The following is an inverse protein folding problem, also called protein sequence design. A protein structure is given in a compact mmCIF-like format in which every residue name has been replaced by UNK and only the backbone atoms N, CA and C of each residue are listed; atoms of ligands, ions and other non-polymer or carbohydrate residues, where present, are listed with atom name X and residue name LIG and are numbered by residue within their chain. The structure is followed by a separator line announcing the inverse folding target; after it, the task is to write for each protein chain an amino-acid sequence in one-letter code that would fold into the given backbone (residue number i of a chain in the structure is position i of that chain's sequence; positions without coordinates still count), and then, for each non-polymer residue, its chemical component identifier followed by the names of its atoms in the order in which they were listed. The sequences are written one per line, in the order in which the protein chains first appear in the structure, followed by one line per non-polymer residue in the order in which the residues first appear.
data_IF_527621918698
#
_entry.id   IF_527621918698
#
_cell.length_a   1.000
_cell.length_b   1.000
_cell.length_c   1.000
_cell.angle_alpha   90.00
_cell.angle_beta   90.00
_cell.angle_gamma   90.00
#
_symmetry.space_group_name_H-M   'P 1'
#
loop_
_entity.id
_entity.type
_entity.pdbx_description
1 polymer ?
#
# COMPACT_ATOMS: atom_id res chain seq x y z
N UNK A 1 8.83 15.96 26.26
CA UNK A 1 7.42 16.47 26.24
C UNK A 1 8.00 16.10 24.48
N UNK A 2 7.57 15.51 24.13
CA UNK A 2 7.51 14.82 22.52
C UNK A 2 6.46 15.42 21.92
N UNK A 3 6.05 15.86 21.28
CA UNK A 3 5.13 16.40 20.29
C UNK A 3 4.39 15.15 19.45
N UNK A 4 3.71 14.96 19.25
CA UNK A 4 3.42 13.98 18.22
C UNK A 4 3.05 14.70 16.91
N UNK A 5 3.93 14.57 15.76
CA UNK A 5 3.41 15.20 14.75
C UNK A 5 2.99 14.54 14.00
N UNK A 6 1.20 14.44 14.05
CA UNK A 6 0.45 14.28 13.17
C UNK A 6 0.81 15.18 11.37
N UNK A 7 1.38 14.42 10.65
CA UNK A 7 2.11 14.72 9.31
C UNK A 7 0.31 14.64 8.66
N UNK A 8 0.09 15.86 8.14
CA UNK A 8 -0.95 15.92 7.05
C UNK A 8 -0.29 15.90 6.03
N UNK A 9 -0.67 14.88 5.30
CA UNK A 9 0.00 14.74 3.74
C UNK A 9 -0.17 15.55 3.25
N UNK A 10 0.42 16.78 2.92
CA UNK A 10 0.11 17.96 2.05
C UNK A 10 0.03 17.53 0.42
N UNK A 11 -1.17 17.32 -0.37
CA UNK A 11 -1.47 16.57 -1.60
C UNK A 11 -0.78 17.48 -3.22
N UNK A 12 -0.54 18.73 -2.55
CA UNK A 12 -0.22 19.81 -3.74
C UNK A 12 0.92 20.56 -4.54
N UNK A 13 1.70 19.16 -4.04
CA UNK A 13 2.96 19.86 -4.53
C UNK A 13 4.35 18.73 -4.97
N UNK A 14 3.68 17.38 -5.25
CA UNK A 14 5.26 16.17 -5.52
C UNK A 14 4.17 15.80 -6.65
N UNK A 15 4.39 15.59 -7.87
CA UNK A 15 3.44 15.60 -8.79
C UNK A 15 3.44 13.70 -9.40
N UNK A 16 4.23 13.07 -8.55
CA UNK A 16 4.23 12.13 -8.27
C UNK A 16 4.62 11.29 -7.34
N UNK A 17 4.13 10.54 -6.54
CA UNK A 17 4.20 9.69 -5.09
C UNK A 17 4.65 8.42 -5.44
N UNK A 18 5.87 7.71 -5.31
CA UNK A 18 6.35 6.78 -5.59
C UNK A 18 5.39 5.64 -4.50
N UNK A 19 5.14 4.55 -4.29
CA UNK A 19 4.38 3.62 -3.64
C UNK A 19 5.53 2.15 -3.76
N UNK A 20 5.56 1.52 -2.60
CA UNK A 20 6.43 0.49 -2.61
C UNK A 20 5.57 -0.29 -1.68
N UNK A 21 5.23 -2.06 -2.41
CA UNK A 21 4.33 -2.90 -1.37
C UNK A 21 5.75 -3.96 -1.57
N UNK A 22 5.58 -3.93 -0.13
CA UNK A 22 6.53 -5.42 -0.15
C UNK A 22 5.87 -6.50 0.29
N UNK A 23 5.86 -7.98 -1.01
CA UNK A 23 4.77 -8.82 -0.76
C UNK A 23 5.56 -10.30 -0.88
N UNK A 24 5.01 -11.45 -0.07
CA UNK A 24 5.81 -12.17 0.64
C UNK A 24 6.31 -13.14 -0.28
N UNK A 25 5.77 -13.57 -1.66
CA UNK A 25 6.42 -14.17 -2.77
C UNK A 25 5.85 -13.90 -4.09
N UNK A 26 6.58 -14.59 -4.92
CA UNK A 26 6.29 -14.17 -6.47
C UNK A 26 5.05 -14.31 -6.92
N UNK A 27 4.23 -15.02 -6.39
CA UNK A 27 2.74 -15.37 -6.98
C UNK A 27 1.95 -13.94 -6.33
N UNK A 28 2.17 -13.15 -5.05
CA UNK A 28 1.26 -12.66 -4.46
C UNK A 28 1.76 -11.03 -5.18
N UNK A 29 3.55 -11.09 -6.08
CA UNK A 29 3.86 -10.19 -6.57
C UNK A 29 3.13 -9.93 -7.94
N UNK A 30 3.22 -10.61 -8.89
CA UNK A 30 1.91 -11.47 -9.84
C UNK A 30 0.94 -10.91 -9.44
N UNK A 31 0.09 -11.27 -8.58
CA UNK A 31 -1.24 -11.22 -8.71
C UNK A 31 -1.60 -9.17 -8.45
N UNK A 32 -0.72 -8.77 -7.59
CA UNK A 32 -0.92 -7.67 -7.29
C UNK A 32 -0.26 -6.42 -9.04
N UNK A 33 0.87 -7.20 -9.37
CA UNK A 33 0.82 -6.64 -10.75
C UNK A 33 -0.42 -6.20 -11.80
N UNK A 34 -1.21 -7.73 -11.68
CA UNK A 34 -2.19 -7.95 -12.72
C UNK A 34 -3.21 -7.04 -12.02
N UNK A 35 -3.60 -7.02 -11.26
CA UNK A 35 -4.39 -6.21 -10.18
C UNK A 35 -4.30 -4.29 -10.50
N UNK A 36 -2.58 -4.40 -10.49
CA UNK A 36 -2.17 -2.75 -10.32
C UNK A 36 -2.37 -2.09 -11.90
N UNK A 37 -2.04 -3.02 -13.06
CA UNK A 37 -2.13 -2.88 -14.68
C UNK A 37 -3.59 -1.98 -15.18
N UNK A 38 -4.26 -1.94 -14.31
CA UNK A 38 -5.95 -1.20 -14.51
C UNK A 38 -5.86 0.04 -14.39
N UNK A 39 -4.72 0.54 -13.63
CA UNK A 39 -4.95 1.61 -12.84
C UNK A 39 -3.24 2.67 -13.02
N UNK A 40 -2.38 1.58 -12.53
CA UNK A 40 -0.73 2.33 -12.32
C UNK A 40 0.31 1.95 -13.28
N UNK A 41 1.15 2.15 -14.03
CA UNK A 41 2.24 2.03 -14.08
C UNK A 41 2.78 1.35 -12.88
N UNK A 42 3.67 0.27 -12.94
CA UNK A 42 4.28 -0.54 -11.51
C UNK A 42 5.73 -1.30 -12.44
N UNK A 43 6.85 -1.69 -11.16
CA UNK A 43 8.17 -2.09 -11.44
C UNK A 43 7.98 -3.37 -10.78
N UNK A 44 7.84 -4.78 -10.33
CA UNK A 44 8.44 -5.64 -9.88
C UNK A 44 10.01 -5.86 -9.56
N UNK A 45 10.73 -5.92 -8.22
CA UNK A 45 12.07 -6.13 -8.18
C UNK A 45 11.50 -6.92 -7.14
N UNK A 46 12.80 -8.04 -7.72
CA UNK A 46 13.23 -9.28 -6.61
C UNK A 46 14.86 -8.80 -6.05
N UNK A 47 15.12 -9.01 -4.52
CA UNK A 47 15.92 -8.96 -3.95
C UNK A 47 16.39 -9.17 -2.98
N UNK A 48 17.18 -10.24 -2.93
CA UNK A 48 17.74 -10.39 -1.71
C UNK A 48 16.89 -11.57 -1.22
N UNK A 49 15.75 -11.80 -0.79
CA UNK A 49 14.80 -13.01 -0.73
C UNK A 49 13.20 -12.26 -0.58
N UNK A 50 13.07 -10.68 -0.74
CA UNK A 50 11.98 -10.06 -0.99
C UNK A 50 11.43 -9.32 -2.01
N UNK A 51 10.07 -9.62 -2.45
CA UNK A 51 9.64 -9.17 -3.33
C UNK A 51 8.49 -7.65 -3.50
N UNK A 52 9.36 -6.71 -4.05
CA UNK A 52 8.90 -5.16 -3.85
C UNK A 52 7.59 -5.20 -5.11
N UNK A 53 6.57 -4.38 -5.10
CA UNK A 53 6.30 -3.95 -6.55
C UNK A 53 6.23 -2.42 -5.85
N UNK A 54 6.79 -1.84 -6.86
CA UNK A 54 6.79 0.13 -7.17
C UNK A 54 5.51 0.23 -7.99
N UNK A 55 5.21 1.19 -7.79
CA UNK A 55 3.93 1.60 -8.26
C UNK A 55 3.75 3.24 -8.17
N UNK A 56 3.45 4.29 -9.02
CA UNK A 56 3.79 5.68 -8.40
C UNK A 56 2.09 6.35 -8.88
N UNK A 57 1.54 6.89 -7.90
CA UNK A 57 0.54 8.24 -8.09
C UNK A 57 0.91 9.58 -8.86
N UNK A 58 0.39 9.95 -9.63
CA UNK A 58 -1.30 9.82 -10.34
C UNK A 58 -0.83 8.47 -11.04
N UNK A 59 -1.69 7.66 -11.31
CA UNK A 59 -2.48 6.49 -11.82
C UNK A 59 -2.02 7.04 -13.92
N UNK A 60 -2.33 5.96 -14.42
CA UNK A 60 -2.33 6.07 -15.80
C UNK A 60 -3.87 6.94 -16.14
N UNK A 61 -4.85 7.17 -15.35
CA UNK A 61 -5.64 8.09 -15.92
C UNK A 61 -6.12 8.57 -14.88
N UNK A 62 -5.14 9.05 -14.12
CA UNK A 62 -4.98 10.25 -13.24
C UNK A 62 -5.52 10.52 -11.68
N UNK A 63 -5.29 8.57 -11.57
CA UNK A 63 -6.12 8.47 -9.72
C UNK A 63 -5.30 8.75 -8.85
N UNK A 64 -5.62 9.81 -8.02
CA UNK A 64 -5.10 10.10 -6.96
C UNK A 64 -4.64 9.01 -6.06
N UNK A 65 -3.24 9.16 -4.96
CA UNK A 65 -3.03 8.49 -4.14
C UNK A 65 -3.59 7.79 -3.43
N UNK A 66 -4.64 8.75 -3.24
CA UNK A 66 -5.64 8.51 -1.73
C UNK A 66 -6.55 6.82 -2.50
N UNK A 67 -6.80 7.24 -3.47
CA UNK A 67 -7.54 6.02 -4.51
C UNK A 67 -6.33 4.89 -4.59
N UNK A 68 -5.19 5.00 -5.19
CA UNK A 68 -4.05 3.77 -5.03
C UNK A 68 -3.78 3.39 -4.41
N UNK A 69 -3.88 3.90 -2.96
CA UNK A 69 -3.70 3.18 -1.40
C UNK A 69 -4.83 2.73 -1.09
N UNK A 70 -6.48 2.31 -1.16
CA UNK A 70 -7.24 2.28 -1.25
C UNK A 70 -7.73 0.55 -1.69
N UNK A 71 -7.09 0.92 -3.17
CA UNK A 71 -7.43 -0.33 -4.32
C UNK A 71 -5.90 -0.81 -3.78
N UNK A 72 -4.67 -0.58 -2.93
CA UNK A 72 -3.92 -1.66 -2.68
C UNK A 72 -4.45 -2.71 -1.40
N UNK A 73 -5.35 -1.45 -0.25
CA UNK A 73 -5.91 -2.09 0.72
C UNK A 73 -6.49 -2.92 0.52
N UNK A 74 -8.26 -2.50 -0.22
CA UNK A 74 -8.67 -4.01 -0.84
C UNK A 74 -7.94 -5.10 -1.36
N UNK A 75 -6.98 -5.20 -2.20
CA UNK A 75 -6.40 -6.57 -2.57
C UNK A 75 -5.78 -7.20 -1.34
N UNK A 76 -5.19 -6.88 -0.21
CA UNK A 76 -4.44 -7.15 0.79
C UNK A 76 -5.78 -8.08 1.58
N UNK A 77 -6.23 -7.00 1.87
CA UNK A 77 -8.02 -7.81 2.51
C UNK A 77 -8.23 -8.86 2.27
N UNK A 78 -8.89 -8.83 0.85
CA UNK A 78 -9.54 -10.24 -0.11
C UNK A 78 -8.74 -11.02 -0.36
N UNK A 79 -7.22 -11.29 -0.30
CA UNK A 79 -5.94 -11.48 -0.29
C UNK A 79 -5.82 -12.30 0.81
N UNK A 80 -5.70 -11.98 2.19
CA UNK A 80 -5.26 -12.12 3.59
C UNK A 80 -4.07 -12.24 3.96
N UNK A 81 -3.57 -10.69 3.02
CA UNK A 81 -2.43 -10.37 3.11
C UNK A 81 -1.78 -9.03 4.08
N UNK A 82 -2.55 -9.33 5.15
CA UNK A 82 -2.58 -8.51 6.13
C UNK A 82 -0.64 -8.29 6.56
N UNK A 83 -0.07 -9.35 6.63
CA UNK A 83 1.37 -9.02 6.85
C UNK A 83 2.40 -8.43 6.06
N UNK A 84 1.89 -7.82 4.51
CA UNK A 84 2.68 -7.18 3.67
C UNK A 84 2.71 -5.77 3.90
N UNK A 85 3.68 -4.92 3.62
CA UNK A 85 3.59 -3.87 4.28
C UNK A 85 4.23 -3.08 2.63
N UNK A 86 3.09 -1.70 3.19
CA UNK A 86 3.17 -0.43 2.48
C UNK A 86 3.88 0.56 2.63
N UNK A 87 4.66 1.72 1.57
CA UNK A 87 5.38 2.72 2.20
C UNK A 87 5.47 3.51 1.02
N UNK A 88 5.11 4.95 1.20
CA UNK A 88 4.39 5.99 0.60
C UNK A 88 5.48 6.67 0.51
N UNK A 89 6.70 7.27 -0.40
CA UNK A 89 7.47 7.64 -0.12
C UNK A 89 8.75 7.39 0.52
N UNK A 90 9.02 6.44 0.81
CA UNK A 90 9.43 5.65 1.90
C UNK A 90 9.20 5.19 3.35
N UNK A 91 8.03 6.23 3.69
CA UNK A 91 7.48 5.75 4.75
C UNK A 91 6.21 4.75 4.85
N UNK A 92 6.16 4.35 6.30
CA UNK A 92 5.52 3.24 6.24
C UNK A 92 4.02 3.81 6.31
N UNK A 93 2.71 3.23 5.54
CA UNK A 93 1.38 3.37 5.58
C UNK A 93 0.97 2.38 6.38
N UNK A 94 0.15 2.88 7.15
CA UNK A 94 -0.68 2.39 7.78
C UNK A 94 -2.19 2.56 7.90
N UNK A 95 -2.60 1.65 7.08
CA UNK A 95 -4.52 2.09 7.14
C UNK A 95 -5.27 1.55 8.48
N UNK A 96 -5.34 2.67 8.87
CA UNK A 96 -6.35 2.66 10.06
C UNK A 96 -7.57 1.76 10.54
N UNK A 97 -7.74 0.84 9.48
CA UNK A 97 -8.75 -0.06 9.54
C UNK A 97 -8.24 -1.50 10.16
N UNK A 98 -7.07 -1.62 9.79
CA UNK A 98 -6.86 -2.96 10.65
C UNK A 98 -7.21 -2.86 12.40
N UNK A 99 -7.32 -2.03 12.59
CA UNK A 99 -7.79 -1.68 14.30
C UNK A 99 -8.78 -2.15 14.69
N UNK A 100 -10.13 -2.70 13.56
CA UNK A 100 -10.85 -2.60 14.27
C UNK A 100 -11.76 -4.02 14.30
N UNK A 101 -11.15 -5.10 13.89
CA UNK A 101 -11.59 -6.34 14.21
C UNK A 101 -10.68 -7.31 15.07
N UNK A 102 -10.20 -6.76 15.67
CA UNK A 102 -9.72 -7.38 17.06
C UNK A 102 -10.30 -7.36 18.02
N UNK A 103 -11.34 -6.81 18.13
CA UNK A 103 -12.07 -6.20 20.19
C UNK A 103 -13.50 -7.21 19.86
N UNK A 104 -14.42 -7.98 19.28
CA UNK A 104 -15.30 -8.85 18.75
C UNK A 104 -15.04 -10.51 19.17
N UNK A 105 -14.14 -11.18 20.07
CA UNK A 105 -14.09 -12.42 20.64
C UNK A 105 -13.62 -12.43 22.07
N UNK A 106 -14.00 -11.74 23.00
CA UNK A 106 -13.64 -12.60 24.37
C UNK A 106 -14.85 -11.83 25.25
N UNK A 107 -15.98 -11.49 24.76
CA UNK A 107 -16.70 -12.06 25.90
C UNK A 107 -18.22 -13.15 25.65
N UNK A 108 -17.63 -14.65 25.81
CA UNK A 108 -18.59 -15.02 27.03
C UNK A 108 -17.94 -16.24 27.05
#
# INVERSE_FOLDING_TARGET
MFGKSDVEIDDEQNPTAPIEIDVHGRWDALALSEWLMHYHSFLVQHDHERWTVHARAPGCHGEPLADALRAIEVWRVERGLESSSCRVRGLPYRSARTSSRMQLSERR
#
